data_IF_819357964271
#
_entry.id   IF_819357964271
#
_cell.length_a   1.000
_cell.length_b   1.000
_cell.length_c   1.000
_cell.angle_alpha   90.00
_cell.angle_beta   90.00
_cell.angle_gamma   90.00
#
_symmetry.space_group_name_H-M   'P 1'
#
loop_
_entity.id
_entity.type
_entity.pdbx_description
1 polymer ?
#
# COMPACT_ATOMS: atom_id res chain seq x y z
N UNK A 1 1.08 12.61 -10.17
CA UNK A 1 -0.28 13.04 -10.28
C UNK A 1 -1.04 11.20 -10.58
N UNK A 2 -1.84 10.69 -10.09
CA UNK A 2 -2.80 9.64 -10.50
C UNK A 2 -3.74 10.63 -11.83
N UNK A 3 -4.11 9.48 -12.60
CA UNK A 3 -5.56 9.53 -13.81
C UNK A 3 -6.68 9.48 -13.20
N UNK A 4 -7.42 10.15 -13.38
CA UNK A 4 -8.97 10.53 -12.71
C UNK A 4 -9.69 9.37 -12.91
N UNK A 5 -10.78 8.79 -12.19
CA UNK A 5 -11.25 7.62 -12.95
C UNK A 5 -12.92 8.39 -13.29
N UNK A 6 -12.91 9.30 -14.26
CA UNK A 6 -14.11 9.93 -14.58
C UNK A 6 -13.10 10.73 -15.88
N UNK A 7 -14.29 10.80 -16.56
CA UNK A 7 -14.31 11.20 -18.23
C UNK A 7 -14.39 12.76 -18.33
N UNK A 8 -14.77 13.48 -17.11
CA UNK A 8 -15.15 15.37 -17.08
C UNK A 8 -15.09 15.55 -15.72
N UNK A 9 -14.26 16.75 -15.85
CA UNK A 9 -14.75 17.81 -14.57
C UNK A 9 -14.32 19.05 -14.86
N UNK A 10 -14.75 20.33 -14.11
CA UNK A 10 -14.42 21.69 -14.51
C UNK A 10 -15.08 22.17 -15.94
N UNK A 11 -15.65 21.48 -16.64
CA UNK A 11 -15.92 21.47 -18.12
C UNK A 11 -15.31 20.84 -19.25
N UNK A 12 -13.95 20.44 -18.97
CA UNK A 12 -13.10 19.89 -19.41
C UNK A 12 -13.81 18.06 -19.86
N UNK A 13 -13.80 17.70 -21.00
CA UNK A 13 -13.43 16.15 -21.17
C UNK A 13 -12.03 15.73 -21.07
N UNK A 14 -11.68 14.43 -20.01
CA UNK A 14 -10.32 14.32 -19.99
C UNK A 14 -10.17 12.98 -20.34
N UNK A 15 -9.28 13.28 -20.97
CA UNK A 15 -8.47 12.07 -22.16
C UNK A 15 -7.32 11.54 -20.90
N UNK A 16 -7.02 10.52 -21.60
CA UNK A 16 -5.85 9.52 -21.19
C UNK A 16 -4.89 10.39 -20.60
N UNK A 17 -3.81 9.90 -19.42
CA UNK A 17 -3.07 10.52 -18.62
C UNK A 17 -3.82 11.65 -17.22
N UNK A 18 -4.67 12.46 -17.79
CA UNK A 18 -5.78 13.33 -16.87
C UNK A 18 -6.82 12.15 -16.36
N UNK A 19 -7.75 11.58 -17.75
CA UNK A 19 -8.68 10.78 -17.07
C UNK A 19 -9.10 9.36 -17.61
N UNK A 20 -10.40 9.57 -18.06
CA UNK A 20 -10.30 8.18 -18.89
C UNK A 20 -11.41 8.32 -20.09
N UNK A 21 -11.84 9.20 -20.60
CA UNK A 21 -12.86 9.90 -21.81
C UNK A 21 -12.62 8.96 -22.73
N UNK A 22 -11.26 8.79 -23.11
CA UNK A 22 -10.97 8.37 -24.92
C UNK A 22 -10.27 6.74 -24.41
N UNK A 23 -10.80 5.95 -23.17
CA UNK A 23 -9.96 4.52 -23.12
C UNK A 23 -10.99 3.86 -23.84
N UNK A 24 -11.51 3.74 -24.08
CA UNK A 24 -12.34 2.96 -25.29
C UNK A 24 -12.10 3.02 -26.56
N UNK A 25 -11.50 4.15 -26.98
CA UNK A 25 -10.85 4.71 -28.17
C UNK A 25 -9.28 4.32 -28.51
N UNK A 26 -8.83 4.04 -27.14
CA UNK A 26 -7.00 3.97 -27.11
C UNK A 26 -7.59 2.33 -27.03
N UNK A 27 -7.83 1.61 -26.52
CA UNK A 27 -7.87 0.27 -25.95
C UNK A 27 -8.83 -0.30 -26.43
N UNK A 28 -9.76 -0.09 -27.26
CA UNK A 28 -11.19 -1.16 -27.70
C UNK A 28 -11.84 -1.32 -26.42
N UNK A 29 -12.16 -1.21 -25.50
CA UNK A 29 -12.40 -1.96 -24.19
C UNK A 29 -13.03 -0.59 -23.40
N UNK A 30 -14.20 -0.18 -23.04
CA UNK A 30 -14.37 1.08 -22.35
C UNK A 30 -14.02 0.92 -20.82
N UNK A 31 -13.72 1.80 -20.25
CA UNK A 31 -12.95 1.85 -18.91
C UNK A 31 -14.03 1.67 -17.84
N UNK A 32 -13.78 -0.08 -17.14
CA UNK A 32 -14.66 -0.61 -16.10
C UNK A 32 -14.52 0.26 -14.72
N UNK A 33 -15.44 0.63 -14.43
CA UNK A 33 -15.22 1.49 -13.23
C UNK A 33 -15.85 0.49 -11.97
N UNK A 34 -16.39 -0.54 -12.38
CA UNK A 34 -16.44 -1.49 -11.10
C UNK A 34 -15.74 -2.42 -11.07
N UNK A 35 -14.72 -2.81 -11.88
CA UNK A 35 -13.23 -3.49 -12.02
C UNK A 35 -12.50 -2.73 -11.04
N UNK A 36 -12.56 -1.02 -11.67
CA UNK A 36 -11.71 -0.35 -11.17
C UNK A 36 -11.37 -0.21 -9.45
N UNK A 37 -12.98 -0.09 -9.08
CA UNK A 37 -13.21 0.28 -7.41
C UNK A 37 -12.96 -1.24 -6.90
N UNK A 38 -12.29 -2.12 -7.17
CA UNK A 38 -12.42 -3.32 -6.86
C UNK A 38 -10.54 -3.66 -7.04
N UNK A 39 -9.77 -2.59 -7.01
CA UNK A 39 -8.35 -2.92 -7.45
C UNK A 39 -7.83 -1.87 -5.95
N UNK A 40 -7.66 -2.27 -4.90
CA UNK A 40 -6.94 -1.77 -4.01
C UNK A 40 -5.63 -1.16 -4.70
N UNK A 41 -5.22 -0.13 -4.19
CA UNK A 41 -4.35 1.03 -4.34
C UNK A 41 -4.31 1.71 -3.34
N UNK A 42 -2.30 1.64 -3.17
CA UNK A 42 -1.88 2.36 -2.08
C UNK A 42 -0.82 4.05 -2.65
N UNK A 43 -1.84 5.21 -2.63
CA UNK A 43 -0.91 6.33 -3.43
C UNK A 43 -0.38 7.18 -2.72
N UNK A 44 1.00 7.66 -2.92
CA UNK A 44 1.83 7.94 -1.82
C UNK A 44 2.93 9.18 -2.51
N UNK A 45 3.39 9.79 -1.49
CA UNK A 45 4.08 10.97 -1.68
C UNK A 45 4.71 11.38 -0.61
N UNK A 46 6.18 11.81 -0.76
CA UNK A 46 6.32 12.80 0.48
C UNK A 46 6.05 14.29 0.66
N UNK A 47 5.60 14.83 1.70
CA UNK A 47 4.51 16.04 1.62
C UNK A 47 5.81 16.97 1.74
N UNK A 48 7.23 17.05 1.08
CA UNK A 48 7.86 17.97 0.82
C UNK A 48 8.50 17.50 -0.66
N UNK A 49 8.01 16.79 -1.48
CA UNK A 49 7.97 16.07 -2.73
C UNK A 49 8.14 17.62 -3.66
N UNK A 50 8.91 18.08 -4.55
CA UNK A 50 9.14 19.49 -5.19
C UNK A 50 9.32 18.99 -6.79
N UNK A 51 8.72 17.71 -7.31
CA UNK A 51 9.59 17.40 -7.81
C UNK A 51 8.14 16.85 -8.98
N UNK A 52 7.49 18.31 -9.53
CA UNK A 52 6.66 18.13 -10.42
C UNK A 52 7.00 18.22 -11.83
N UNK A 53 6.36 17.25 -12.28
CA UNK A 53 5.78 16.71 -13.67
C UNK A 53 5.26 17.44 -14.66
N UNK A 54 4.57 18.01 -13.99
CA UNK A 54 3.37 19.09 -14.83
C UNK A 54 3.96 20.42 -16.06
N UNK A 55 5.39 20.81 -15.68
CA UNK A 55 6.00 21.77 -16.63
C UNK A 55 6.46 21.07 -17.58
N UNK A 56 7.12 19.93 -17.29
CA UNK A 56 7.57 19.17 -18.19
C UNK A 56 7.01 18.74 -19.63
N UNK A 57 7.38 18.88 -21.00
CA UNK A 57 7.11 19.08 -21.51
C UNK A 57 6.92 17.35 -22.66
N UNK A 58 7.86 16.72 -22.05
CA UNK A 58 8.27 15.62 -22.37
C UNK A 58 7.28 14.20 -22.11
N UNK A 59 6.68 14.87 -20.77
CA UNK A 59 5.39 13.60 -20.43
C UNK A 59 4.28 13.98 -20.73
N UNK A 60 3.86 15.38 -21.09
CA UNK A 60 2.92 15.78 -21.26
C UNK A 60 2.45 17.33 -22.43
N UNK A 61 1.72 16.90 -23.31
CA UNK A 61 1.17 17.52 -24.32
C UNK A 61 1.19 19.26 -23.87
N UNK A 62 0.82 20.35 -24.49
CA UNK A 62 0.77 22.01 -24.26
C UNK A 62 -0.63 21.99 -23.73
N UNK A 63 -1.55 21.19 -24.13
CA UNK A 63 -3.30 21.29 -23.98
C UNK A 63 -3.26 20.36 -23.23
N UNK A 64 -2.77 19.07 -22.19
CA UNK A 64 -3.34 18.18 -21.58
C UNK A 64 -2.50 19.09 -20.23
N UNK A 65 -1.54 20.06 -20.05
CA UNK A 65 -0.92 20.32 -19.12
C UNK A 65 -1.71 21.76 -18.95
N UNK A 66 -2.39 22.40 -19.62
CA UNK A 66 -3.33 23.62 -19.70
C UNK A 66 -4.80 22.80 -19.08
N UNK A 67 -4.92 21.83 -19.30
CA UNK A 67 -6.66 21.19 -18.53
C UNK A 67 -5.97 20.53 -17.20
N UNK A 68 -4.57 19.77 -17.07
CA UNK A 68 -4.42 19.41 -15.68
C UNK A 68 -4.36 20.55 -14.79
N UNK A 69 -4.01 21.24 -15.15
CA UNK A 69 -3.72 22.82 -14.73
C UNK A 69 -5.10 23.43 -13.58
N UNK A 70 -5.99 23.37 -15.13
CA UNK A 70 -7.46 23.62 -14.38
C UNK A 70 -8.23 22.85 -13.46
N UNK A 71 -7.90 21.29 -13.60
CA UNK A 71 -8.68 20.46 -13.35
C UNK A 71 -8.08 20.11 -11.92
N UNK A 72 -6.58 20.11 -11.73
CA UNK A 72 -5.88 19.56 -10.47
C UNK A 72 -6.15 20.99 -9.72
N UNK A 73 -5.16 22.06 -10.47
CA UNK A 73 -5.15 22.86 -9.47
C UNK A 73 -3.07 23.49 -10.34
N UNK A 74 -2.76 24.44 -9.27
CA UNK A 74 -1.66 24.52 -9.27
C UNK A 74 -0.32 24.19 -8.27
N UNK A 75 -0.95 23.65 -7.59
CA UNK A 75 0.29 22.86 -6.43
C UNK A 75 -0.11 21.44 -6.62
N UNK A 76 1.39 21.04 -6.75
CA UNK A 76 1.57 19.80 -6.69
C UNK A 76 0.35 18.94 -5.29
N UNK A 77 1.37 19.32 -4.19
CA UNK A 77 0.84 19.13 -3.11
C UNK A 77 -0.78 19.68 -2.47
N UNK A 78 -0.84 21.23 -2.84
CA UNK A 78 -1.72 21.58 -1.82
C UNK A 78 -3.19 21.43 -2.67
N UNK A 79 -3.04 21.30 -3.94
CA UNK A 79 -4.11 21.41 -4.70
C UNK A 79 -4.70 19.93 -5.53
N UNK A 80 -3.13 19.49 -6.22
CA UNK A 80 -3.61 18.42 -7.26
C UNK A 80 -3.66 17.26 -6.31
N UNK A 81 -2.63 16.60 -5.29
CA UNK A 81 -3.09 15.66 -4.88
C UNK A 81 -4.16 14.98 -3.72
N UNK A 82 -4.42 16.41 -3.22
CA UNK A 82 -6.06 16.31 -2.18
C UNK A 82 -7.17 16.48 -3.34
N UNK A 83 -7.49 16.82 -4.61
CA UNK A 83 -8.35 16.53 -5.71
C UNK A 83 -8.30 15.40 -5.96
N UNK A 84 -7.16 14.65 -6.06
CA UNK A 84 -6.97 12.97 -6.79
C UNK A 84 -7.57 12.30 -6.10
N UNK A 85 -7.20 12.63 -4.59
CA UNK A 85 -8.35 11.64 -3.33
C UNK A 85 -9.89 12.19 -3.49
N UNK A 86 -9.60 13.45 -3.41
CA UNK A 86 -11.44 13.29 -2.90
C UNK A 86 -12.00 12.88 -4.46
N UNK A 87 -11.67 12.59 -5.58
CA UNK A 87 -11.69 12.14 -6.67
C UNK A 87 -12.77 10.40 -6.82
N UNK A 88 -11.09 10.14 -5.78
CA UNK A 88 -11.52 8.72 -5.60
C UNK A 88 -12.09 8.30 -4.85
N UNK A 89 -12.21 8.93 -3.58
CA UNK A 89 -13.25 9.42 -2.50
C UNK A 89 -14.67 9.00 -3.10
N UNK A 90 -15.07 10.12 -4.21
CA UNK A 90 -16.41 10.27 -4.66
C UNK A 90 -16.98 9.10 -5.13
N UNK A 91 -15.91 8.86 -5.83
CA UNK A 91 -16.42 7.13 -7.11
C UNK A 91 -16.17 6.10 -6.02
N UNK A 92 -15.94 6.34 -4.97
CA UNK A 92 -15.87 4.83 -4.03
C UNK A 92 -14.77 3.84 -4.73
N UNK A 93 -13.57 4.56 -4.75
CA UNK A 93 -12.30 3.34 -5.10
C UNK A 93 -12.12 2.82 -3.59
N UNK A 94 -11.49 2.18 -4.10
CA UNK A 94 -10.69 1.25 -2.79
C UNK A 94 -9.21 1.76 -3.08
N UNK A 95 -9.00 2.77 -2.19
CA UNK A 95 -7.66 3.58 -2.59
C UNK A 95 -7.47 4.51 -1.42
N UNK A 96 -6.00 4.19 -0.79
CA UNK A 96 -5.46 4.80 0.73
C UNK A 96 -4.36 6.11 -0.86
N UNK A 97 -4.60 7.11 0.21
CA UNK A 97 -3.84 8.51 0.11
C UNK A 97 -2.92 8.50 1.11
N UNK A 98 -1.77 8.60 0.97
CA UNK A 98 -0.54 9.19 2.29
C UNK A 98 0.34 10.10 1.62
N UNK A 99 0.33 10.72 2.66
CA UNK A 99 1.36 11.97 2.24
C UNK A 99 2.32 12.16 3.53
N UNK A 100 3.64 11.69 3.48
CA UNK A 100 4.70 11.19 4.11
C UNK A 100 5.27 12.82 4.63
N UNK A 101 4.93 13.24 5.88
CA UNK A 101 5.57 14.51 6.52
C UNK A 101 7.39 14.05 6.56
N UNK A 102 7.98 15.07 6.39
CA UNK A 102 9.15 15.06 6.40
C UNK A 102 9.93 14.64 4.99
N UNK A 103 9.07 14.18 4.00
CA UNK A 103 10.11 13.31 3.00
C UNK A 103 9.80 14.42 2.01
N UNK A 104 11.01 13.82 1.01
CA UNK A 104 11.07 14.62 -0.54
C UNK A 104 10.76 13.47 -1.53
N UNK A 105 11.39 14.02 -2.36
CA UNK A 105 11.76 13.25 -3.72
C UNK A 105 12.66 12.03 -2.90
N UNK A 106 12.44 11.03 -2.50
CA UNK A 106 12.97 9.75 -1.98
C UNK A 106 11.92 8.78 -1.21
N UNK A 107 12.47 7.45 -1.01
CA UNK A 107 11.73 6.03 -0.34
C UNK A 107 12.53 5.81 0.66
N UNK A 108 11.88 5.78 1.71
CA UNK A 108 12.24 5.81 3.30
C UNK A 108 11.07 3.93 3.48
N UNK A 109 12.40 3.34 4.42
CA UNK A 109 12.05 2.59 4.91
C UNK A 109 10.38 2.00 5.40
N UNK A 110 9.84 3.10 6.18
CA UNK A 110 8.56 3.33 6.74
C UNK A 110 7.59 3.15 5.30
N UNK A 111 7.74 4.10 4.40
CA UNK A 111 7.13 4.04 3.08
C UNK A 111 7.09 2.36 2.53
N UNK A 112 7.85 1.82 2.39
CA UNK A 112 7.73 0.33 2.24
C UNK A 112 7.60 -0.64 2.74
N UNK A 113 7.52 -0.57 3.79
CA UNK A 113 6.55 -0.93 5.15
C UNK A 113 5.12 -1.03 4.80
N UNK A 114 4.61 -0.05 4.63
CA UNK A 114 3.44 0.52 5.06
C UNK A 114 3.08 0.12 3.46
N UNK A 115 3.16 0.13 2.36
CA UNK A 115 2.79 -0.82 1.26
C UNK A 115 2.66 -1.94 1.27
N UNK A 116 4.01 -2.38 1.85
CA UNK A 116 3.66 -4.08 1.64
C UNK A 116 2.91 -4.67 2.87
N UNK A 117 2.46 -3.88 3.92
CA UNK A 117 1.71 -4.40 5.07
C UNK A 117 -0.02 -3.86 4.01
N UNK A 118 0.23 -2.60 3.49
CA UNK A 118 -1.37 -2.68 2.98
C UNK A 118 -1.77 -3.70 1.86
N UNK A 119 -0.56 -4.59 0.98
CA UNK A 119 -1.07 -5.30 -0.11
C UNK A 119 -1.17 -6.46 0.65
N UNK A 120 -0.35 -6.89 1.59
CA UNK A 120 -0.80 -8.10 2.79
C UNK A 120 -1.65 -8.59 3.49
N UNK A 121 -2.75 -7.38 3.99
CA UNK A 121 -3.80 -7.19 4.57
C UNK A 121 -5.05 -7.14 3.17
N UNK A 122 -4.82 -6.38 1.92
CA UNK A 122 -5.62 -6.66 1.32
C UNK A 122 -5.67 -7.61 0.08
N UNK A 123 -5.08 -8.52 0.33
CA UNK A 123 -4.54 -9.61 -0.88
C UNK A 123 -4.29 -10.96 -0.10
N UNK A 124 -5.26 -11.05 1.52
CA UNK A 124 -5.12 -12.03 2.23
C UNK A 124 -3.32 -12.91 2.04
N UNK A 125 -2.44 -12.14 1.72
CA UNK A 125 -1.29 -12.54 2.13
C UNK A 125 -0.80 -12.93 3.72
N UNK A 126 -0.62 -14.13 4.11
CA UNK A 126 0.20 -14.18 5.26
C UNK A 126 1.38 -13.20 5.57
N UNK A 127 1.35 -12.80 6.92
CA UNK A 127 3.06 -12.24 7.36
C UNK A 127 3.80 -13.43 7.71
N UNK A 128 4.61 -13.67 7.04
CA UNK A 128 5.82 -15.09 7.19
C UNK A 128 7.21 -14.20 8.00
N UNK A 129 6.78 -12.41 8.53
CA UNK A 129 7.67 -11.99 8.58
C UNK A 129 7.34 -11.84 10.53
N UNK A 130 6.30 -12.55 10.47
CA UNK A 130 6.20 -12.33 12.13
C UNK A 130 7.38 -13.48 12.71
N UNK A 131 7.59 -13.11 13.46
CA UNK A 131 8.16 -14.27 14.36
C UNK A 131 7.72 -14.94 14.96
N UNK A 132 7.72 -16.56 14.46
CA UNK A 132 7.06 -17.48 15.06
C UNK A 132 6.63 -17.61 16.53
N UNK A 133 5.02 -17.01 17.17
CA UNK A 133 4.52 -16.89 18.32
C UNK A 133 5.27 -17.70 18.84
N UNK A 134 6.81 -17.37 20.09
CA UNK A 134 6.98 -18.34 20.52
C UNK A 134 6.22 -18.84 21.73
N UNK A 135 5.75 -20.54 21.27
CA UNK A 135 4.61 -21.07 22.12
C UNK A 135 4.97 -20.92 23.56
N UNK A 136 3.84 -20.83 24.30
CA UNK A 136 4.04 -20.25 25.84
C UNK A 136 5.04 -22.25 26.03
N UNK A 137 5.63 -21.50 27.48
CA UNK A 137 5.93 -22.35 27.61
C UNK A 137 4.86 -23.85 28.87
N UNK A 138 4.08 -23.66 28.95
CA UNK A 138 2.34 -24.13 29.65
C UNK A 138 2.04 -25.05 28.12
N UNK A 139 1.86 -24.22 27.04
CA UNK A 139 1.68 -25.39 25.71
C UNK A 139 2.77 -26.20 25.25
N UNK A 140 4.21 -25.67 25.44
CA UNK A 140 4.93 -27.14 25.54
C UNK A 140 4.90 -28.17 26.42
N UNK A 141 5.37 -27.50 27.55
CA UNK A 141 4.73 -28.62 28.60
C UNK A 141 3.77 -29.40 28.35
N UNK A 142 2.33 -29.18 27.74
CA UNK A 142 1.31 -29.60 27.76
C UNK A 142 1.71 -30.69 26.85
N UNK A 143 1.86 -30.07 25.60
CA UNK A 143 2.35 -31.21 24.58
C UNK A 143 3.17 -32.04 24.82
N UNK A 144 4.10 -32.12 25.62
CA UNK A 144 4.95 -33.22 26.14
C UNK A 144 4.74 -33.79 27.54
N UNK A 145 3.28 -33.44 28.15
CA UNK A 145 2.53 -34.45 28.90
C UNK A 145 3.22 -34.34 30.17
N UNK A 146 4.45 -32.87 30.68
CA UNK A 146 4.78 -32.72 31.77
C UNK A 146 4.03 -31.67 32.87
N UNK A 147 3.70 -32.36 33.49
CA UNK A 147 2.67 -31.48 34.80
C UNK A 147 4.02 -30.65 34.97
N UNK A 148 3.20 -29.33 35.04
CA UNK A 148 3.48 -27.99 35.77
C UNK A 148 4.30 -28.25 36.94
N UNK A 149 3.45 -28.88 37.95
CA UNK A 149 4.56 -28.71 39.39
C UNK A 149 6.01 -29.44 39.17
N UNK A 150 6.53 -30.33 38.18
CA UNK A 150 7.65 -30.72 37.64
C UNK A 150 8.34 -29.81 37.46
N UNK A 151 8.21 -28.95 36.98
CA UNK A 151 8.99 -28.22 35.63
C UNK A 151 9.67 -27.15 36.40
N UNK A 152 8.97 -26.57 37.62
CA UNK A 152 8.94 -25.37 38.86
C UNK A 152 10.08 -26.03 39.54
N UNK A 153 9.90 -27.52 39.86
CA UNK A 153 11.20 -27.88 40.58
C UNK A 153 12.49 -28.75 39.96
N UNK A 154 12.34 -28.41 39.10
CA UNK A 154 13.06 -29.06 38.16
C UNK A 154 14.23 -28.43 36.77
N UNK A 155 14.30 -26.93 36.32
CA UNK A 155 14.49 -25.75 35.87
C UNK A 155 15.39 -26.31 34.86
N UNK A 156 16.54 -26.83 35.19
CA UNK A 156 17.60 -26.99 34.53
C UNK A 156 17.82 -27.76 33.50
N UNK A 157 17.50 -29.13 33.99
CA UNK A 157 17.92 -30.81 33.54
C UNK A 157 16.52 -30.69 32.36
N UNK A 158 15.61 -30.53 32.46
CA UNK A 158 14.77 -30.69 31.57
C UNK A 158 14.68 -29.48 30.22
N UNK A 159 14.94 -28.34 30.30
CA UNK A 159 15.33 -27.70 29.58
C UNK A 159 16.62 -28.17 28.60
N UNK A 160 17.56 -28.53 29.55
CA UNK A 160 18.71 -29.28 28.61
C UNK A 160 18.46 -31.00 27.54
N UNK A 161 17.41 -31.10 28.24
CA UNK A 161 17.28 -32.64 27.17
C UNK A 161 16.24 -32.40 26.08
N UNK A 162 15.49 -31.01 26.35
CA UNK A 162 14.22 -30.67 25.47
C UNK A 162 14.94 -30.22 24.58
N UNK A 163 16.06 -29.54 23.89
CA UNK A 163 17.15 -28.62 23.38
C UNK A 163 18.28 -29.68 22.87
N UNK A 164 18.11 -30.96 23.45
CA UNK A 164 18.95 -32.02 23.13
C UNK A 164 18.47 -32.70 21.83
N UNK A 165 16.85 -33.23 22.13
CA UNK A 165 16.32 -33.80 21.49
C UNK A 165 15.47 -33.11 20.00
N UNK A 166 15.23 -31.85 20.26
CA UNK A 166 15.08 -31.27 19.03
C UNK A 166 15.92 -30.94 18.04
N UNK A 167 17.19 -30.47 18.65
CA UNK A 167 18.58 -30.54 17.60
C UNK A 167 19.30 -32.15 17.13
N UNK A 168 18.47 -32.72 17.46
CA UNK A 168 18.49 -34.13 16.63
C UNK A 168 17.60 -34.79 15.58
N UNK A 169 16.20 -34.42 15.98
CA UNK A 169 15.82 -34.27 14.66
C UNK A 169 14.92 -33.56 13.56
N UNK A 170 16.25 -32.21 13.73
CA UNK A 170 16.69 -31.43 12.49
C UNK A 170 17.86 -31.88 11.87
N UNK A 171 18.44 -33.46 11.83
CA UNK A 171 19.43 -33.65 11.30
C UNK A 171 19.18 -34.71 10.54
#
# INVERSE_FOLDING_TARGET
>A
MVTLPITEAKGYTLNYQIGVADIEEITGNPFDMAAFRNVDQYIYMGAEDENDTLPAGDAWSDEQREIAREVYGEGMQEDRFPYCESVYEDVGAAAEFESYDGVGHTVTETMVRHVTEFHREHAEIPDDSAEPETPDLLDVLEAFGIPVEAAVAGSAAILAGLSYVLRRVEN
#
